data_IF_168233958170
#
_entry.id   IF_168233958170
#
_cell.length_a   1.000
_cell.length_b   1.000
_cell.length_c   1.000
_cell.angle_alpha   90.00
_cell.angle_beta   90.00
_cell.angle_gamma   90.00
#
_symmetry.space_group_name_H-M   'P 1'
#
loop_
_entity.id
_entity.type
_entity.pdbx_description
1 polymer ?
#
# COMPACT_ATOMS: atom_id res chain seq x y z
N UNK A 1 4.24 -9.99 15.61
CA UNK A 1 4.24 -9.25 14.52
C UNK A 1 4.39 -7.77 14.13
N UNK A 2 5.43 -6.96 14.11
CA UNK A 2 4.82 -5.49 13.74
C UNK A 2 3.90 -5.16 13.16
N UNK A 3 2.88 -4.16 13.35
CA UNK A 3 1.94 -3.57 12.76
C UNK A 3 2.72 -2.95 11.40
N UNK A 4 3.63 -2.02 11.49
CA UNK A 4 4.51 -1.44 10.32
C UNK A 4 4.70 -3.30 9.05
N UNK A 5 5.52 -3.71 9.52
CA UNK A 5 6.06 -5.30 9.20
C UNK A 5 4.90 -5.40 8.01
N UNK A 6 3.60 -5.92 8.79
CA UNK A 6 2.39 -6.69 7.96
C UNK A 6 2.24 -5.13 7.01
N UNK A 7 1.64 -4.11 7.34
CA UNK A 7 1.66 -3.12 6.57
C UNK A 7 2.88 -2.84 4.79
N UNK A 8 3.93 -2.95 5.31
CA UNK A 8 5.06 -2.82 4.39
C UNK A 8 4.54 -4.29 3.00
N UNK A 9 4.48 -5.63 3.85
CA UNK A 9 4.39 -6.78 3.31
C UNK A 9 2.71 -6.61 2.14
N UNK A 10 1.92 -5.99 2.71
CA UNK A 10 0.51 -5.66 2.28
C UNK A 10 0.54 -5.10 1.04
N UNK A 11 1.52 -4.12 1.11
CA UNK A 11 1.96 -2.97 0.13
C UNK A 11 2.56 -3.65 -1.23
N UNK A 12 3.98 -4.43 -0.58
CA UNK A 12 4.46 -5.56 -1.98
C UNK A 12 3.83 -6.01 -2.11
N UNK A 13 2.70 -7.09 -1.86
CA UNK A 13 2.17 -7.88 -2.24
C UNK A 13 1.04 -7.42 -3.15
N UNK A 14 0.52 -6.17 -2.67
CA UNK A 14 -0.53 -5.49 -3.74
C UNK A 14 -0.23 -4.90 -4.68
N UNK A 15 1.30 -4.25 -5.02
CA UNK A 15 2.01 -3.79 -6.02
C UNK A 15 2.23 -5.29 -6.75
N UNK A 16 3.04 -6.41 -6.22
CA UNK A 16 3.09 -7.25 -7.28
C UNK A 16 2.18 -7.94 -7.77
N UNK A 17 1.37 -7.86 -7.16
CA UNK A 17 -0.40 -8.54 -8.28
C UNK A 17 -0.42 -7.29 -9.48
N UNK A 18 0.07 -6.08 -9.23
CA UNK A 18 -0.58 -5.28 -10.42
C UNK A 18 0.28 -5.03 -11.44
N UNK A 19 1.56 -5.15 -10.73
CA UNK A 19 3.02 -5.84 -11.89
C UNK A 19 2.22 -7.21 -12.68
N UNK A 20 2.00 -8.40 -12.19
CA UNK A 20 1.59 -9.57 -12.91
C UNK A 20 0.11 -9.60 -13.41
N UNK A 21 -0.66 -8.28 -13.46
CA UNK A 21 -1.73 -8.36 -14.10
C UNK A 21 -1.48 -7.37 -15.10
N UNK A 22 -0.20 -6.67 -15.23
CA UNK A 22 0.30 -6.12 -16.60
C UNK A 22 -0.73 -4.99 -16.06
N UNK A 23 -0.91 -3.94 -15.30
CA UNK A 23 -1.34 -2.88 -14.23
C UNK A 23 0.02 -1.88 -15.11
N UNK A 24 -0.02 -1.23 -16.28
CA UNK A 24 1.18 0.00 -16.22
C UNK A 24 0.27 1.18 -15.72
N UNK A 25 0.51 1.73 -14.89
CA UNK A 25 0.52 3.03 -14.45
C UNK A 25 1.22 4.49 -15.00
N UNK A 26 0.72 5.45 -15.83
CA UNK A 26 1.15 6.20 -16.08
C UNK A 26 1.40 7.33 -15.70
N UNK A 27 0.93 6.97 -14.41
CA UNK A 27 1.28 8.43 -13.58
C UNK A 27 1.48 7.40 -11.93
N UNK A 28 2.42 7.39 -11.40
CA UNK A 28 2.57 6.95 -10.23
C UNK A 28 1.87 7.36 -8.76
N UNK A 29 1.00 8.89 -8.75
CA UNK A 29 -0.23 9.00 -8.37
C UNK A 29 -1.31 8.09 -8.20
N UNK A 30 -1.58 7.71 -9.32
CA UNK A 30 -2.77 6.57 -9.53
C UNK A 30 -2.37 5.44 -9.03
N UNK A 31 -0.96 4.66 -9.10
CA UNK A 31 -0.55 3.42 -8.49
C UNK A 31 -0.52 3.69 -7.18
N UNK A 32 -0.36 4.55 -6.50
CA UNK A 32 -0.66 4.95 -5.02
C UNK A 32 -1.96 5.12 -4.47
N UNK A 33 -2.84 5.83 -4.84
CA UNK A 33 -4.56 5.95 -4.72
C UNK A 33 -4.51 4.52 -4.73
N UNK A 34 -4.60 3.94 -6.35
CA UNK A 34 -5.09 2.66 -6.13
C UNK A 34 -4.32 1.42 -4.74
N UNK A 35 -3.54 1.44 -4.94
CA UNK A 35 -2.95 0.59 -3.85
C UNK A 35 -3.52 0.89 -2.27
N UNK A 36 -3.57 2.19 -2.11
CA UNK A 36 -3.56 2.76 -0.81
C UNK A 36 -5.48 2.26 -0.68
N UNK A 37 -5.95 2.41 -1.51
CA UNK A 37 -7.72 1.60 -1.59
C UNK A 37 -7.79 0.13 -1.43
N UNK A 38 -6.91 -0.91 -1.89
CA UNK A 38 -6.68 -2.24 -1.77
C UNK A 38 -6.33 -2.78 0.08
N UNK A 39 -5.01 -1.83 0.07
CA UNK A 39 -4.75 -1.90 1.31
C UNK A 39 -5.57 -1.58 1.93
N UNK A 40 -6.24 0.21 2.49
CA UNK A 40 -7.25 0.28 3.45
C UNK A 40 -8.40 -0.72 3.51
N UNK A 41 -8.57 -1.61 2.51
CA UNK A 41 -9.85 -2.33 2.54
C UNK A 41 -9.72 -4.02 2.68
N UNK A 42 -8.23 -3.78 2.38
CA UNK A 42 -7.78 -5.45 3.46
C UNK A 42 -7.07 -4.96 4.97
N UNK A 43 -6.74 -4.04 5.56
CA UNK A 43 -6.75 -3.25 6.72
C UNK A 43 -8.02 -3.18 7.32
N UNK A 44 -8.75 -2.98 6.99
CA UNK A 44 -10.61 -2.32 7.37
C UNK A 44 -11.11 -3.75 7.62
N UNK A 45 -11.02 -4.76 7.12
CA UNK A 45 -11.37 -6.06 7.12
C UNK A 45 -10.60 -6.69 8.12
N UNK A 46 -9.04 -6.70 8.40
CA UNK A 46 -8.72 -7.89 9.14
C UNK A 46 -8.31 -6.89 10.19
N UNK A 47 -8.13 -5.87 10.58
CA UNK A 47 -7.47 -4.84 11.52
C UNK A 47 -8.83 -3.89 12.12
N UNK A 48 -9.87 -3.52 11.12
CA UNK A 48 -11.01 -2.55 11.60
C UNK A 48 -10.47 -1.24 11.23
N UNK A 49 -9.44 -1.20 10.60
CA UNK A 49 -8.79 0.26 10.25
C UNK A 49 -7.20 0.58 10.48
N UNK A 50 -6.85 1.39 9.91
CA UNK A 50 -5.52 1.65 9.68
C UNK A 50 -5.48 2.40 11.48
N UNK A 51 -6.28 3.01 12.35
CA UNK A 51 -6.06 4.09 13.44
C UNK A 51 -6.10 2.60 14.12
N UNK A 52 -6.48 1.55 14.32
CA UNK A 52 -6.18 0.08 15.18
C UNK A 52 -5.06 -0.06 14.84
N UNK A 53 -3.91 0.20 13.87
CA UNK A 53 -2.59 -0.10 13.09
C UNK A 53 -1.78 0.81 13.73
N UNK A 54 -2.48 1.95 14.47
CA UNK A 54 -1.76 3.03 14.94
C UNK A 54 -1.27 3.73 13.51
N UNK A 55 -1.90 3.76 12.40
CA UNK A 55 -1.25 4.39 11.81
C UNK A 55 -2.27 5.56 10.68
N UNK A 56 -1.60 6.81 10.42
CA UNK A 56 -3.20 8.04 9.38
C UNK A 56 -3.36 7.26 8.42
N UNK A 57 -3.94 7.51 7.24
CA UNK A 57 -4.21 7.40 5.61
C UNK A 57 -3.11 7.84 5.32
N UNK A 58 -2.71 9.22 5.52
CA UNK A 58 -1.48 9.93 5.23
C UNK A 58 0.03 9.39 5.28
N UNK A 59 0.72 8.93 6.55
CA UNK A 59 1.54 7.89 6.63
C UNK A 59 1.31 6.28 5.54
N UNK A 60 -0.15 5.96 5.54
CA UNK A 60 -0.08 4.93 4.50
C UNK A 60 0.27 5.69 3.02
N UNK A 61 -0.29 6.37 2.63
CA UNK A 61 0.29 6.84 1.57
C UNK A 61 1.55 7.22 1.26
N UNK A 62 2.27 7.61 2.13
CA UNK A 62 3.68 8.01 2.55
C UNK A 62 4.30 6.66 2.04
N UNK A 63 4.05 5.81 2.88
CA UNK A 63 4.89 4.43 2.84
C UNK A 63 4.87 3.75 1.73
N UNK A 64 3.57 4.02 0.83
CA UNK A 64 3.31 3.46 -0.62
C UNK A 64 4.04 3.84 -1.12
N UNK A 65 4.01 5.55 -1.38
CA UNK A 65 4.86 6.08 -2.68
C UNK A 65 6.37 5.51 -2.45
N UNK A 66 6.81 5.74 -0.90
CA UNK A 66 8.18 5.50 -1.11
C UNK A 66 8.74 4.24 -1.23
N UNK A 67 7.69 3.10 -1.17
CA UNK A 67 7.98 1.91 -1.50
C UNK A 67 7.89 1.90 -3.02
N UNK A 68 7.30 2.27 -3.99
CA UNK A 68 6.83 2.80 -5.42
C UNK A 68 8.43 3.53 -6.06
N UNK A 69 8.66 4.40 -5.26
CA UNK A 69 9.93 5.50 -5.39
C UNK A 69 11.43 4.83 -5.32
N UNK A 70 11.29 3.82 -3.86
CA UNK A 70 12.30 3.17 -4.21
C UNK A 70 12.69 1.57 -5.35
N UNK A 71 11.43 1.19 -5.76
CA UNK A 71 11.68 0.19 -7.03
C UNK A 71 11.81 0.95 -8.27
N UNK A 72 11.60 2.36 -8.71
CA UNK A 72 11.46 2.95 -9.78
C UNK A 72 13.77 3.55 -9.60
N UNK A 73 14.11 3.56 -9.29
CA UNK A 73 15.53 3.05 -9.28
C UNK A 73 16.25 2.05 -9.25
#
# INVERSE_FOLDING_TARGET
>A
MNEKTYLLKEIELQYNYRLEDGVTYTKSKYLVNDLFKSIKGSVNCEFGGFEQLGFTEIEVKQLIKTYIDQLSK
#
